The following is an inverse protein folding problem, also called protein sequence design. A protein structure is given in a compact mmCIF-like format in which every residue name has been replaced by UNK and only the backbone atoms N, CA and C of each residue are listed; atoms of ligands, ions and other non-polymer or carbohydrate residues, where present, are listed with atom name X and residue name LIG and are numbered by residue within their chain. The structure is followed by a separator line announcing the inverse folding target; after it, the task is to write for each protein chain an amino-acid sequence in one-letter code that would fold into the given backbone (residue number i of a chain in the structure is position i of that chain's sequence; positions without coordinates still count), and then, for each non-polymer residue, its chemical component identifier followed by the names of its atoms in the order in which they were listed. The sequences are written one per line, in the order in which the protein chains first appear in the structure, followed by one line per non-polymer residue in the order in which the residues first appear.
data_IF_589582920720
#
_entry.id   IF_589582920720
#
_cell.length_a   1.000
_cell.length_b   1.000
_cell.length_c   1.000
_cell.angle_alpha   90.00
_cell.angle_beta   90.00
_cell.angle_gamma   90.00
#
_symmetry.space_group_name_H-M   'P 1'
#
loop_
_entity.id
_entity.type
_entity.pdbx_description
1 polymer ?
#
# COMPACT_ATOMS: atom_id res chain seq x y z
N UNK A 1 -40.72 20.14 31.73
CA UNK A 1 -40.00 20.56 30.21
C UNK A 1 -38.90 18.93 31.01
N UNK A 2 -39.05 17.93 30.00
CA UNK A 2 -38.54 16.67 30.86
C UNK A 2 -37.33 16.70 29.99
N UNK A 3 -35.64 16.77 30.28
CA UNK A 3 -34.77 16.75 30.21
C UNK A 3 -34.31 15.11 29.54
N UNK A 4 -34.54 14.93 28.50
CA UNK A 4 -33.88 13.63 27.76
C UNK A 4 -32.10 13.37 27.95
N UNK A 5 -31.88 12.89 29.04
CA UNK A 5 -30.76 12.83 29.14
C UNK A 5 -30.58 11.88 27.59
N UNK A 6 -29.41 12.13 26.78
CA UNK A 6 -29.01 11.16 25.96
C UNK A 6 -28.00 10.25 26.52
N UNK A 7 -28.49 8.96 26.60
CA UNK A 7 -27.90 7.74 27.00
C UNK A 7 -26.62 7.44 26.12
N UNK A 8 -25.31 7.87 26.17
CA UNK A 8 -24.13 7.25 25.97
C UNK A 8 -24.11 5.97 25.92
N UNK A 9 -24.98 5.04 24.66
CA UNK A 9 -24.55 3.85 24.61
C UNK A 9 -22.98 3.31 24.40
N UNK A 10 -22.13 2.82 25.37
CA UNK A 10 -21.12 2.47 25.23
C UNK A 10 -21.48 0.90 24.31
N UNK A 11 -20.59 1.15 22.98
CA UNK A 11 -20.58 -0.31 22.58
C UNK A 11 -20.38 -1.60 22.89
N UNK A 12 -20.75 -2.95 23.17
CA UNK A 12 -20.14 -3.99 23.86
C UNK A 12 -18.72 -3.91 23.14
N UNK A 13 -17.49 -4.40 23.97
CA UNK A 13 -16.28 -4.34 23.61
C UNK A 13 -15.95 -5.48 22.15
N UNK A 14 -16.48 -5.69 21.56
CA UNK A 14 -16.53 -6.78 20.55
C UNK A 14 -17.05 -5.76 19.33
N UNK A 15 -17.65 -4.73 19.51
CA UNK A 15 -18.16 -4.10 18.28
C UNK A 15 -17.23 -2.37 18.13
N UNK A 16 -16.51 -2.49 19.35
CA UNK A 16 -15.59 -1.23 19.57
C UNK A 16 -14.16 -1.68 18.80
N UNK A 17 -13.88 -2.54 18.90
CA UNK A 17 -12.98 -4.00 18.34
C UNK A 17 -13.08 -3.59 16.97
N UNK A 18 -14.09 -4.21 16.39
CA UNK A 18 -14.43 -4.33 14.73
C UNK A 18 -14.49 -3.10 13.79
N UNK A 19 -15.06 -1.83 14.83
CA UNK A 19 -14.82 -0.86 14.44
C UNK A 19 -13.06 -0.44 14.21
N UNK A 20 -12.19 -0.37 15.30
CA UNK A 20 -11.18 0.08 15.62
C UNK A 20 -10.08 -0.94 14.12
N UNK A 21 -10.75 -2.23 13.95
CA UNK A 21 -10.06 -2.64 12.68
C UNK A 21 -11.03 -2.01 11.63
N UNK A 22 -11.79 -1.71 11.55
CA UNK A 22 -12.47 -1.29 10.23
C UNK A 22 -12.03 0.04 9.59
N UNK A 23 -11.65 0.97 10.77
CA UNK A 23 -10.98 1.77 10.41
C UNK A 23 -9.66 2.32 10.31
N UNK A 24 -8.50 0.78 10.82
CA UNK A 24 -7.11 0.61 10.54
C UNK A 24 -7.01 0.05 9.12
N UNK A 25 -8.14 -0.74 8.61
CA UNK A 25 -8.32 -1.16 7.24
C UNK A 25 -8.17 -0.12 6.13
N UNK A 26 -9.13 0.88 6.62
CA UNK A 26 -9.07 2.43 5.76
C UNK A 26 -8.28 3.21 5.74
N UNK A 27 -7.80 2.98 6.94
CA UNK A 27 -6.50 3.68 6.91
C UNK A 27 -5.25 3.57 6.11
N UNK A 28 -4.80 1.54 5.77
CA UNK A 28 -4.06 1.78 5.11
C UNK A 28 -4.03 1.67 3.42
N UNK A 29 -5.36 2.34 3.55
CA UNK A 29 -5.67 2.29 1.93
C UNK A 29 -5.35 3.90 1.07
N UNK A 30 -5.19 4.34 2.42
CA UNK A 30 -4.44 5.97 2.39
C UNK A 30 -2.90 6.00 2.64
N UNK A 31 -2.38 4.83 2.47
CA UNK A 31 -0.66 5.27 3.02
C UNK A 31 -0.30 5.91 1.81
N UNK A 32 0.77 6.87 2.31
CA UNK A 32 1.36 7.49 1.10
C UNK A 32 2.78 7.51 1.53
N UNK A 33 3.70 7.61 0.78
CA UNK A 33 5.19 7.68 0.24
C UNK A 33 5.53 9.33 -0.68
N UNK A 34 6.23 9.77 0.17
CA UNK A 34 6.90 11.27 -0.98
C UNK A 34 8.73 10.62 -0.92
N UNK A 35 9.37 11.08 -1.92
CA UNK A 35 10.72 11.14 -1.73
C UNK A 35 11.39 11.86 -0.73
N UNK A 36 10.50 13.13 -0.49
CA UNK A 36 10.65 14.55 0.41
C UNK A 36 10.21 13.61 1.75
N UNK A 37 10.82 14.49 2.66
CA UNK A 37 10.60 13.34 4.28
C UNK A 37 9.10 13.64 5.02
N UNK A 38 8.19 12.70 5.19
CA UNK A 38 6.65 12.99 5.79
C UNK A 38 6.81 12.00 6.39
N UNK A 39 5.90 12.44 7.76
CA UNK A 39 5.14 11.34 8.86
C UNK A 39 4.95 9.92 8.35
N UNK A 40 4.24 10.21 7.19
CA UNK A 40 3.80 8.86 6.57
C UNK A 40 4.94 7.89 5.96
N UNK A 41 5.98 8.23 5.70
CA UNK A 41 6.56 7.51 5.16
C UNK A 41 7.28 6.50 5.47
N UNK A 42 7.78 6.38 6.73
CA UNK A 42 7.94 5.01 7.89
C UNK A 42 7.07 3.94 7.83
N UNK A 43 5.58 4.88 8.17
CA UNK A 43 4.50 3.56 7.62
C UNK A 43 4.97 3.01 7.14
N UNK A 44 4.45 4.01 5.62
CA UNK A 44 4.14 2.99 4.25
C UNK A 44 5.46 2.09 3.49
N UNK A 45 6.94 2.52 4.01
CA UNK A 45 7.97 1.83 3.93
C UNK A 45 7.82 0.75 4.78
N UNK A 46 7.15 0.58 5.75
CA UNK A 46 7.27 -0.62 6.51
C UNK A 46 6.38 -1.78 6.28
N UNK A 47 4.73 -0.88 5.62
CA UNK A 47 3.75 -1.81 4.70
C UNK A 47 4.17 -2.27 3.61
N UNK A 48 4.84 -1.57 2.70
CA UNK A 48 5.46 -1.89 1.30
C UNK A 48 6.89 -2.99 1.43
N UNK A 49 6.97 -3.09 2.34
CA UNK A 49 8.36 -4.33 3.07
C UNK A 49 7.64 -5.56 3.29
N UNK A 50 6.84 -5.18 4.16
CA UNK A 50 5.56 -6.34 4.73
C UNK A 50 5.19 -6.92 3.34
N UNK A 51 4.40 -5.96 2.44
CA UNK A 51 3.78 -6.36 0.89
C UNK A 51 5.04 -7.66 -0.28
N UNK A 52 6.08 -7.00 0.13
CA UNK A 52 6.85 -7.62 -0.52
C UNK A 52 7.24 -8.99 0.38
N UNK A 53 7.29 -8.77 1.44
CA UNK A 53 7.84 -10.24 2.01
C UNK A 53 6.69 -10.69 1.89
N UNK A 54 5.48 -10.79 1.86
CA UNK A 54 4.29 -11.61 2.08
C UNK A 54 4.47 -12.16 0.35
N UNK A 55 4.21 -11.75 -1.18
CA UNK A 55 4.70 -11.88 -2.25
C UNK A 55 5.16 -12.77 -2.59
N UNK A 56 6.91 -12.16 -2.26
CA UNK A 56 8.18 -12.93 -2.74
C UNK A 56 7.96 -14.70 -1.64
N UNK A 57 6.96 -14.69 -0.41
CA UNK A 57 7.39 -15.88 0.40
C UNK A 57 8.54 -15.80 0.59
N UNK A 58 9.25 -14.77 0.67
CA UNK A 58 10.61 -15.05 1.86
C UNK A 58 10.56 -14.29 3.35
N UNK A 59 11.27 -14.94 4.22
CA UNK A 59 11.33 -14.35 5.64
C UNK A 59 12.17 -12.73 6.16
N UNK A 60 12.99 -12.64 5.22
CA UNK A 60 13.87 -11.78 5.19
C UNK A 60 13.74 -10.20 4.34
N UNK A 61 13.73 -9.52 4.98
CA UNK A 61 13.81 -7.89 3.86
C UNK A 61 15.23 -7.94 2.92
N UNK A 62 15.12 -7.40 2.04
CA UNK A 62 15.98 -6.99 1.28
C UNK A 62 17.30 -5.59 1.50
N UNK A 63 18.16 -5.96 1.89
CA UNK A 63 18.79 -4.63 2.27
C UNK A 63 19.14 -3.25 0.99
N UNK A 64 19.10 -4.19 -0.08
CA UNK A 64 19.02 -3.06 -1.22
C UNK A 64 17.75 -2.23 -1.86
N UNK A 65 16.45 -2.77 -1.35
CA UNK A 65 15.18 -2.57 -1.32
C UNK A 65 15.00 -1.26 -1.41
N UNK A 66 13.95 -0.58 -2.15
CA UNK A 66 13.39 1.28 -1.63
C UNK A 66 12.22 1.07 -2.42
N UNK A 67 10.84 2.58 -2.34
CA UNK A 67 10.04 2.59 -2.55
C UNK A 67 10.12 3.08 -3.87
N UNK A 68 9.49 2.18 -4.88
CA UNK A 68 9.22 3.38 -6.08
C UNK A 68 7.36 3.55 -6.38
N UNK A 69 7.58 4.28 -6.92
CA UNK A 69 6.45 5.32 -7.57
C UNK A 69 6.30 4.53 -8.98
N UNK A 70 5.37 3.56 -9.29
CA UNK A 70 4.80 3.19 -10.36
C UNK A 70 4.60 4.48 -11.98
N UNK A 71 3.46 5.53 -11.13
CA UNK A 71 3.13 6.83 -12.15
C UNK A 71 4.44 7.56 -10.74
N UNK A 72 5.31 8.87 -11.62
CA UNK A 72 5.74 9.86 -10.93
C UNK A 72 5.31 10.56 -10.13
N UNK A 73 5.64 10.74 -8.98
CA UNK A 73 5.25 11.48 -7.79
C UNK A 73 5.07 12.82 -8.27
N UNK A 74 5.45 13.49 -9.14
CA UNK A 74 5.19 15.03 -9.77
C UNK A 74 3.95 14.78 -10.52
N UNK A 75 2.73 13.85 -10.58
CA UNK A 75 1.95 13.91 -11.03
C UNK A 75 0.51 14.45 -10.43
N UNK A 76 0.69 14.25 -9.24
CA UNK A 76 -0.09 14.45 -8.12
C UNK A 76 0.31 13.79 -6.75
N UNK A 77 -0.64 14.34 -5.78
CA UNK A 77 -0.86 13.30 -4.68
C UNK A 77 -1.58 12.00 -4.57
N UNK A 78 -2.24 11.84 -5.71
CA UNK A 78 -2.94 10.50 -6.18
C UNK A 78 -1.32 9.56 -6.08
N UNK A 79 -0.54 9.91 -6.65
CA UNK A 79 0.98 8.86 -7.55
C UNK A 79 1.68 8.76 -5.87
N UNK A 80 1.28 9.62 -4.36
CA UNK A 80 1.69 9.60 -3.27
C UNK A 80 1.35 8.17 -2.49
N UNK A 81 0.23 7.47 -3.40
CA UNK A 81 -0.49 6.18 -2.48
C UNK A 81 -0.29 5.10 -2.73
N UNK A 82 -0.53 4.32 -1.46
CA UNK A 82 0.16 3.11 -1.71
C UNK A 82 0.27 1.75 -2.95
N UNK A 83 -1.27 2.39 -3.23
CA UNK A 83 -1.47 1.53 -4.72
C UNK A 83 -0.72 1.74 -5.99
N UNK A 84 0.35 3.04 -5.83
CA UNK A 84 1.22 3.31 -6.69
C UNK A 84 2.09 2.83 -6.52
N UNK A 85 2.51 1.72 -5.39
CA UNK A 85 3.78 2.10 -4.71
C UNK A 85 4.23 -0.26 -4.86
N UNK A 86 5.69 0.16 -5.40
CA UNK A 86 6.56 -1.34 -4.95
C UNK A 86 7.62 -1.35 -4.53
N UNK A 87 8.01 -1.94 -3.80
CA UNK A 87 9.49 -2.16 -3.63
C UNK A 87 10.51 -2.20 -4.77
N UNK A 88 11.54 -1.82 -4.82
CA UNK A 88 12.26 -1.73 -6.16
C UNK A 88 13.83 -1.73 -5.64
N UNK A 89 14.87 -3.15 -6.10
CA UNK A 89 16.03 -2.51 -6.21
C UNK A 89 16.64 -0.87 -6.28
N UNK A 90 17.51 -0.74 -5.39
CA UNK A 90 17.59 1.08 -5.86
C UNK A 90 18.38 1.34 -6.78
N UNK A 91 19.22 0.50 -7.73
CA UNK A 91 19.85 0.73 -9.17
C UNK A 91 18.85 0.68 -9.77
N UNK A 92 17.67 0.00 -10.02
CA UNK A 92 16.54 0.41 -10.73
C UNK A 92 15.63 1.20 -10.34
N UNK A 93 15.63 1.24 -9.39
CA UNK A 93 14.82 2.49 -8.67
C UNK A 93 15.35 3.77 -9.79
N UNK A 94 16.36 3.95 -9.57
CA UNK A 94 17.56 5.45 -9.94
C UNK A 94 17.31 5.12 -11.54
N UNK A 95 17.17 3.81 -12.53
CA UNK A 95 17.34 3.75 -13.89
C UNK A 95 15.60 3.95 -14.19
N UNK A 96 14.57 3.71 -13.43
CA UNK A 96 13.17 3.99 -13.78
C UNK A 96 13.23 5.63 -13.33
N UNK A 97 13.20 5.57 -12.32
CA UNK A 97 13.08 7.77 -12.44
C UNK A 97 11.74 7.89 -12.54
N UNK A 98 11.31 9.41 -13.66
CA UNK A 98 10.64 9.41 -13.97
C UNK A 98 10.10 9.57 -15.10
N UNK A 99 10.16 8.36 -15.74
CA UNK A 99 9.76 7.43 -17.03
C UNK A 99 8.29 7.15 -16.82
N UNK A 100 8.03 6.96 -18.08
CA UNK A 100 6.22 6.54 -18.32
C UNK A 100 6.63 5.35 -17.57
N UNK A 101 5.13 4.22 -17.82
CA UNK A 101 5.16 2.73 -17.59
C UNK A 101 5.45 2.11 -18.37
N UNK A 102 5.11 2.26 -19.90
CA UNK A 102 5.87 1.84 -20.88
C UNK A 102 7.18 1.31 -20.79
N UNK A 103 7.70 2.46 -20.55
CA UNK A 103 9.48 2.39 -20.12
C UNK A 103 10.12 1.83 -18.87
N UNK A 104 9.30 2.19 -18.02
CA UNK A 104 9.48 1.17 -16.65
C UNK A 104 9.10 -0.32 -16.81
N UNK A 105 8.11 -0.80 -17.17
CA UNK A 105 7.95 -2.13 -17.53
C UNK A 105 9.55 -2.68 -18.11
N UNK A 106 10.48 -2.26 -19.04
CA UNK A 106 11.59 -3.07 -19.37
C UNK A 106 13.02 -2.97 -18.34
N UNK A 107 12.82 -1.83 -17.32
CA UNK A 107 13.60 -1.80 -16.28
C UNK A 107 12.85 -2.74 -14.81
N UNK A 108 11.36 -2.76 -14.99
CA UNK A 108 11.34 -3.93 -13.66
C UNK A 108 11.02 -5.50 -14.38
N UNK A 109 11.57 -6.00 -15.47
CA UNK A 109 11.45 -6.79 -15.90
C UNK A 109 13.08 -7.33 -15.36
N UNK A 110 14.41 -6.56 -14.92
CA UNK A 110 15.31 -6.96 -14.80
C UNK A 110 15.36 -6.76 -12.68
N UNK A 111 14.23 -6.85 -12.69
CA UNK A 111 13.98 -7.09 -11.01
C UNK A 111 14.08 -8.57 -10.55
N UNK A 112 14.85 -8.81 -9.48
CA UNK A 112 14.46 -10.15 -9.03
C UNK A 112 13.29 -10.16 -8.12
N UNK A 113 12.54 -8.94 -7.63
CA UNK A 113 11.93 -9.33 -6.54
C UNK A 113 10.37 -9.76 -7.21
N UNK A 114 10.00 -10.72 -6.62
CA UNK A 114 8.84 -11.34 -7.63
C UNK A 114 7.61 -10.42 -7.35
N UNK A 115 7.36 -9.69 -6.38
CA UNK A 115 6.73 -9.13 -6.28
C UNK A 115 6.05 -8.12 -7.71
N UNK A 116 7.55 -7.36 -8.25
CA UNK A 116 7.84 -6.62 -9.32
C UNK A 116 7.27 -7.33 -10.22
N UNK A 117 7.58 -8.69 -10.71
CA UNK A 117 7.50 -9.71 -12.03
C UNK A 117 6.10 -9.54 -11.85
N UNK A 118 5.41 -10.47 -10.50
CA UNK A 118 3.32 -10.36 -10.44
C UNK A 118 3.27 -9.01 -10.83
N UNK A 119 3.67 -7.51 -10.85
CA UNK A 119 3.02 -6.78 -10.79
C UNK A 119 2.82 -6.41 -12.44
N UNK A 120 4.00 -6.52 -12.97
CA UNK A 120 4.21 -6.41 -14.52
C UNK A 120 3.30 -7.77 -15.07
N UNK A 121 3.33 -8.67 -14.70
CA UNK A 121 2.04 -9.29 -15.53
C UNK A 121 1.33 -9.70 -15.87
N UNK A 122 0.62 -8.72 -14.36
CA UNK A 122 -1.32 -8.17 -14.31
C UNK A 122 -1.06 -7.68 -14.38
N UNK A 123 -0.54 -6.45 -14.75
CA UNK A 123 -0.44 -4.89 -15.44
C UNK A 123 -0.20 -4.62 -16.43
N UNK A 124 -0.42 -4.56 -17.35
CA UNK A 124 0.10 -4.04 -18.69
C UNK A 124 0.32 -2.92 -19.11
N UNK A 125 -0.85 -2.22 -18.29
CA UNK A 125 -0.44 -0.78 -18.96
C UNK A 125 -0.98 -0.49 -16.93
N UNK A 126 -0.64 0.95 -17.04
CA UNK A 126 -1.29 1.38 -15.30
C UNK A 126 -1.14 2.89 -15.67
N UNK A 127 -1.92 3.56 -14.60
CA UNK A 127 -2.04 4.91 -14.48
C UNK A 127 -2.81 5.07 -13.14
N UNK A 128 -3.46 6.58 -12.91
CA UNK A 128 -3.54 7.12 -12.03
C UNK A 128 -5.00 6.56 -11.43
N UNK A 129 -5.97 5.80 -12.56
CA UNK A 129 -7.36 5.64 -11.98
C UNK A 129 -7.62 4.12 -11.64
N UNK A 130 -5.67 3.77 -11.65
CA UNK A 130 -5.65 2.08 -11.06
C UNK A 130 -5.28 1.93 -9.74
N UNK A 131 -4.76 3.32 -9.48
CA UNK A 131 -4.49 3.41 -7.99
C UNK A 131 -5.36 2.83 -6.93
N UNK A 132 -6.30 3.62 -6.88
CA UNK A 132 -7.43 3.25 -5.85
C UNK A 132 -8.02 1.73 -5.34
N UNK A 133 -8.03 1.22 -6.39
CA UNK A 133 -8.56 -0.55 -6.64
C UNK A 133 -7.52 -1.19 -6.27
N UNK A 134 -6.08 -0.92 -6.46
CA UNK A 134 -5.10 -1.46 -6.23
C UNK A 134 -4.52 -1.37 -4.61
N UNK A 135 -4.67 -0.16 -4.31
CA UNK A 135 -4.97 0.49 -2.89
C UNK A 135 -5.64 -0.45 -1.62
N UNK A 136 -7.12 -0.71 -2.21
CA UNK A 136 -7.69 -1.63 -1.76
C UNK A 136 -7.33 -2.72 -1.50
N UNK A 137 -7.11 -3.44 -2.72
CA UNK A 137 -6.52 -4.80 -2.35
C UNK A 137 -5.46 -5.31 -1.69
N UNK A 138 -4.53 -3.86 -1.92
CA UNK A 138 -3.03 -4.54 -0.72
C UNK A 138 -3.94 -4.46 0.84
N UNK A 139 -4.38 -3.12 0.60
CA UNK A 139 -5.24 -2.83 2.18
C UNK A 139 -5.67 -4.53 2.60
N UNK A 140 -6.41 -4.90 2.00
CA UNK A 140 -7.35 -6.39 2.44
C UNK A 140 -6.07 -7.67 2.48
N UNK A 141 -5.19 -7.98 1.99
CA UNK A 141 -4.13 -8.73 2.22
C UNK A 141 -3.23 -8.34 3.38
N UNK A 142 -3.30 -6.89 3.13
CA UNK A 142 -2.49 -6.40 4.62
C UNK A 142 -3.28 -6.95 6.04
N UNK A 143 -4.09 -6.67 5.60
CA UNK A 143 -5.05 -7.22 7.03
C UNK A 143 -5.41 -8.43 7.56
N UNK A 144 -6.18 -9.52 6.11
CA UNK A 144 -6.51 -10.76 6.21
C UNK A 144 -5.38 -11.73 6.17
N UNK A 145 -4.33 -10.97 5.33
CA UNK A 145 -3.61 -12.35 4.83
C UNK A 145 -2.12 -11.96 5.73
N UNK A 146 -1.65 -10.47 6.17
CA UNK A 146 -0.56 -10.54 6.64
C UNK A 146 -0.89 -10.35 8.13
N UNK A 147 -1.69 -9.40 8.93
CA UNK A 147 -2.21 -9.38 9.81
C UNK A 147 -3.42 -10.49 10.69
N UNK A 148 -3.66 -11.49 9.99
CA UNK A 148 -4.35 -12.45 10.34
C UNK A 148 -5.97 -11.44 10.99
N UNK A 149 -6.26 -10.87 10.27
CA UNK A 149 -7.54 -10.05 10.88
C UNK A 149 -8.53 -10.32 9.95
N UNK A 150 -9.71 -10.59 10.46
CA UNK A 150 -11.18 -10.37 9.87
C UNK A 150 -11.42 -9.18 9.76
N UNK A 151 -11.69 -8.88 8.14
CA UNK A 151 -12.59 -7.88 8.16
C UNK A 151 -14.33 -7.59 7.69
N UNK A 152 -15.16 -6.99 8.25
CA UNK A 152 -16.30 -7.55 7.92
C UNK A 152 -16.48 -7.03 6.03
N UNK A 153 -17.27 -7.49 5.72
CA UNK A 153 -17.41 -7.01 4.16
C UNK A 153 -18.38 -5.84 4.45
N UNK A 154 -18.19 -4.44 3.97
CA UNK A 154 -19.60 -4.10 4.20
C UNK A 154 -20.21 -3.67 3.05
#
# INVERSE_FOLDING_TARGET
MIRIRSSMVIPPYGHYTIYCQNSKFIFAQFLSYSKSEKPSNVKTKYAVNKLNKYFSNKEIFFDDGSVEHIVSETEGENALNIGNLVLLEQVLNGEAGHKCYIDKIHIYQKSCYIWVKKFIENYTQWNESMIKERAKKLARIYYEDILKRDIEQS
#
